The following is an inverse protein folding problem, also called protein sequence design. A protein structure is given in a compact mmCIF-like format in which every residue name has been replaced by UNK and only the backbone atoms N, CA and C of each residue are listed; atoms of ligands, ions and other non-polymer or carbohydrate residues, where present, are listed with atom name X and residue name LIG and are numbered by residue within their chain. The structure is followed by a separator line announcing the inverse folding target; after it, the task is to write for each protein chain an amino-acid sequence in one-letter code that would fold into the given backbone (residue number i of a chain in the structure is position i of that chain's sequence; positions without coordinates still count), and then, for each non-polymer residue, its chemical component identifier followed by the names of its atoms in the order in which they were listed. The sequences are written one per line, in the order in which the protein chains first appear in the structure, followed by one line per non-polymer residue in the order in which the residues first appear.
data_IF_789574395601
#
_entry.id   IF_789574395601
#
_cell.length_a   1.000
_cell.length_b   1.000
_cell.length_c   1.000
_cell.angle_alpha   90.00
_cell.angle_beta   90.00
_cell.angle_gamma   90.00
#
_symmetry.space_group_name_H-M   'P 1'
#
loop_
_entity.id
_entity.type
_entity.pdbx_description
1 polymer ?
#
# COMPACT_ATOMS: atom_id res chain seq x y z
N UNK A 1 -3.88 4.05 -18.45
CA UNK A 1 -4.20 5.63 -18.85
C UNK A 1 -4.00 6.19 -17.87
N UNK A 2 -2.65 7.44 -17.78
CA UNK A 2 -2.29 8.33 -17.12
C UNK A 2 -3.62 9.07 -16.59
N UNK A 3 -3.65 9.00 -15.45
CA UNK A 3 -4.78 9.99 -15.16
C UNK A 3 -4.41 11.35 -15.19
N UNK A 4 -4.77 12.42 -16.37
CA UNK A 4 -4.68 13.33 -15.69
C UNK A 4 -5.32 14.16 -14.19
N UNK A 5 -4.51 14.11 -13.39
CA UNK A 5 -4.88 15.14 -12.48
C UNK A 5 -5.81 16.28 -12.93
N UNK A 6 -5.15 16.95 -13.71
CA UNK A 6 -5.50 18.67 -13.99
C UNK A 6 -6.97 18.11 -14.93
N UNK A 7 -6.96 17.62 -15.66
CA UNK A 7 -7.96 16.86 -16.46
C UNK A 7 -9.63 16.65 -15.89
N UNK A 8 -9.33 15.99 -15.11
CA UNK A 8 -10.66 15.17 -14.07
C UNK A 8 -10.71 15.85 -12.77
N UNK A 9 -9.83 16.97 -12.95
CA UNK A 9 -9.70 17.26 -11.11
C UNK A 9 -10.18 16.67 -10.01
N UNK A 10 -9.16 15.08 -10.20
CA UNK A 10 -9.28 13.75 -8.89
C UNK A 10 -7.93 13.83 -8.49
N UNK A 11 -7.88 14.11 -7.40
CA UNK A 11 -6.24 13.01 -6.53
C UNK A 11 -6.93 11.70 -5.88
N UNK A 12 -6.56 11.06 -6.23
CA UNK A 12 -6.19 9.55 -5.70
C UNK A 12 -5.07 9.01 -4.90
N UNK A 13 -5.38 8.58 -3.46
CA UNK A 13 -4.59 8.14 -3.21
C UNK A 13 -4.38 6.92 -2.37
N UNK A 14 -3.48 5.80 -2.83
CA UNK A 14 -3.72 4.65 -2.40
C UNK A 14 -2.89 4.25 -1.19
N UNK A 15 -3.03 3.51 -0.30
CA UNK A 15 -2.80 3.25 1.02
C UNK A 15 -2.32 1.92 1.11
N UNK A 16 -1.16 1.56 0.96
CA UNK A 16 -0.79 -0.13 1.60
C UNK A 16 -0.58 -0.35 3.01
N UNK A 17 -0.97 -0.97 3.57
CA UNK A 17 -0.28 -0.96 5.48
C UNK A 17 -0.68 -2.36 5.26
N UNK A 18 0.52 -2.93 6.45
CA UNK A 18 0.19 -4.10 7.25
C UNK A 18 -0.96 -4.25 8.20
N UNK A 19 -1.54 -5.59 8.00
CA UNK A 19 -2.89 -5.83 9.15
C UNK A 19 -2.39 -6.04 10.57
N UNK A 20 -3.49 -5.32 10.74
CA UNK A 20 -4.10 -5.48 12.26
C UNK A 20 -3.05 -5.12 13.46
N UNK A 21 -1.84 -4.53 13.41
CA UNK A 21 -0.76 -4.26 13.86
C UNK A 21 -0.58 -2.47 13.38
N UNK A 22 -1.10 -1.83 12.54
CA UNK A 22 -1.23 -0.50 11.99
C UNK A 22 -2.68 0.31 12.14
N UNK A 23 -3.40 -0.08 12.56
CA UNK A 23 -4.78 0.31 12.93
C UNK A 23 -4.64 1.45 13.61
N UNK A 24 -4.03 2.36 14.39
CA UNK A 24 -3.89 3.21 15.33
C UNK A 24 -3.42 4.32 13.94
N UNK A 25 -2.47 4.17 13.00
CA UNK A 25 -2.32 5.12 12.14
C UNK A 25 -3.17 5.24 10.56
N UNK A 26 -3.48 4.37 10.53
CA UNK A 26 -4.97 4.12 9.72
C UNK A 26 -5.85 4.90 10.04
N UNK A 27 -6.30 4.78 11.33
CA UNK A 27 -7.20 5.86 12.42
C UNK A 27 -7.12 7.10 12.42
N UNK A 28 -5.95 7.13 12.27
CA UNK A 28 -5.16 8.55 12.46
C UNK A 28 -5.95 9.35 11.21
N UNK A 29 -5.28 8.52 10.20
CA UNK A 29 -5.20 8.76 8.23
C UNK A 29 -6.65 9.11 8.22
N UNK A 30 -7.62 8.30 8.69
CA UNK A 30 -9.21 8.54 8.25
C UNK A 30 -9.72 9.49 9.21
N UNK A 31 -9.10 9.78 10.23
CA UNK A 31 -10.70 10.39 11.25
C UNK A 31 -9.41 11.94 11.12
N UNK A 32 -8.04 12.22 10.82
CA UNK A 32 -7.96 13.53 11.41
C UNK A 32 -7.03 14.24 9.88
N UNK A 33 -6.36 13.26 9.34
CA UNK A 33 -5.31 14.04 7.60
C UNK A 33 -6.20 13.89 6.66
N UNK A 34 -7.13 13.13 5.95
CA UNK A 34 -7.87 13.17 5.30
C UNK A 34 -8.75 13.81 4.92
N UNK A 35 -9.74 13.78 6.46
CA UNK A 35 -10.71 15.06 6.09
C UNK A 35 -10.20 16.38 5.97
N UNK A 36 -8.71 16.66 6.81
CA UNK A 36 -8.34 18.27 6.41
C UNK A 36 -8.13 18.40 4.86
N UNK A 37 -7.41 17.36 4.17
CA UNK A 37 -6.53 17.58 3.11
C UNK A 37 -8.38 17.31 2.02
N UNK A 38 -9.11 16.81 1.84
CA UNK A 38 -10.43 16.79 1.67
C UNK A 38 -10.82 18.12 1.39
N UNK A 39 -11.42 18.96 2.48
CA UNK A 39 -11.39 20.43 2.81
C UNK A 39 -10.75 20.84 2.12
N UNK A 40 -9.30 21.72 2.17
CA UNK A 40 -8.52 22.48 1.51
C UNK A 40 -8.84 21.81 -0.02
N UNK A 41 -8.71 20.63 -0.66
CA UNK A 41 -9.20 20.34 -2.28
C UNK A 41 -10.32 20.55 -2.80
N UNK A 42 -11.38 20.44 -1.90
CA UNK A 42 -12.53 20.90 -2.08
C UNK A 42 -12.59 22.70 -2.23
N UNK A 43 -11.91 23.38 -0.95
CA UNK A 43 -12.23 24.62 -1.76
C UNK A 43 -11.12 24.81 -3.16
N UNK A 44 -11.05 24.14 -3.74
CA UNK A 44 -10.36 23.95 -5.01
C UNK A 44 -11.28 23.24 -6.27
N UNK A 45 -12.01 22.57 -6.14
CA UNK A 45 -12.72 21.68 -6.59
C UNK A 45 -12.42 21.22 -7.38
N UNK A 46 -11.25 20.26 -6.09
CA UNK A 46 -10.91 19.19 -6.57
C UNK A 46 -11.26 17.71 -5.45
N UNK A 47 -11.58 16.97 -6.30
CA UNK A 47 -11.97 15.57 -5.44
C UNK A 47 -10.77 14.99 -4.73
N UNK A 48 -10.84 14.86 -3.55
CA UNK A 48 -9.37 13.87 -3.10
C UNK A 48 -10.00 12.40 -2.43
N UNK A 49 -9.90 11.73 -3.09
CA UNK A 49 -10.02 9.97 -2.58
C UNK A 49 -8.58 9.07 -1.98
N UNK A 50 -9.04 9.03 -0.75
CA UNK A 50 -8.16 8.11 -0.28
C UNK A 50 -8.51 6.71 -0.32
N UNK A 51 -7.61 5.75 -0.66
CA UNK A 51 -8.02 4.38 -0.61
C UNK A 51 -7.34 3.26 0.36
N UNK A 52 -8.01 2.96 1.28
CA UNK A 52 -7.45 1.93 2.31
C UNK A 52 -8.57 0.94 2.04
N UNK A 53 -7.75 -0.10 1.38
CA UNK A 53 -8.96 -1.69 1.09
C UNK A 53 -8.83 -2.30 2.07
N UNK A 54 -8.08 -2.15 3.16
CA UNK A 54 -7.82 -3.00 4.59
C UNK A 54 -8.55 -2.25 5.45
N UNK A 55 -9.51 -0.96 5.49
CA UNK A 55 -10.04 -0.32 6.28
C UNK A 55 -11.97 -0.76 6.23
N UNK A 56 -12.15 -1.32 7.61
CA UNK A 56 -13.34 -1.54 7.83
C UNK A 56 -13.82 -3.06 7.45
N UNK A 57 -12.44 -4.01 7.00
CA UNK A 57 -12.59 -5.50 6.43
C UNK A 57 -11.75 -6.67 7.67
N UNK A 58 -12.08 -7.99 7.87
CA UNK A 58 -11.25 -8.74 8.69
C UNK A 58 -9.79 -9.12 7.91
N UNK A 59 -9.12 -9.81 8.54
CA UNK A 59 -7.81 -10.20 7.94
C UNK A 59 -8.00 -11.17 6.46
N UNK A 60 -9.36 -12.47 6.85
CA UNK A 60 -9.51 -13.60 5.94
C UNK A 60 -10.56 -12.73 5.11
N UNK A 61 -11.03 -11.78 4.92
CA UNK A 61 -11.93 -11.00 3.78
C UNK A 61 -10.76 -10.39 2.60
N UNK A 62 -9.25 -10.23 3.70
CA UNK A 62 -8.57 -9.61 2.92
C UNK A 62 -7.57 -10.56 1.64
N UNK A 63 -7.77 -11.77 2.46
CA UNK A 63 -6.95 -12.78 1.62
C UNK A 63 -8.19 -13.88 0.70
N UNK A 64 -8.08 -12.93 -0.59
CA UNK A 64 -8.70 -13.58 -1.37
C UNK A 64 -7.88 -12.67 -3.15
N UNK A 65 -8.11 -13.98 -4.02
CA UNK A 65 -7.41 -13.16 -5.39
C UNK A 65 -7.99 -12.02 -5.89
N UNK A 66 -9.32 -11.96 -5.52
CA UNK A 66 -10.19 -10.39 -5.81
C UNK A 66 -10.44 -9.32 -5.04
N UNK A 67 -9.59 -9.08 -3.92
CA UNK A 67 -9.21 -7.98 -3.28
C UNK A 67 -7.86 -8.01 -4.04
N UNK A 68 -6.61 -8.38 -4.31
CA UNK A 68 -5.06 -8.40 -4.66
C UNK A 68 -5.77 -7.61 -6.22
N UNK A 69 -6.60 -8.30 -6.69
CA UNK A 69 -6.85 -7.62 -8.12
C UNK A 69 -7.31 -5.84 -8.00
N UNK A 70 -8.34 -5.76 -6.95
CA UNK A 70 -8.74 -4.40 -6.50
C UNK A 70 -7.64 -3.67 -6.17
N UNK A 71 -6.82 -4.31 -5.43
CA UNK A 71 -5.31 -3.53 -4.73
C UNK A 71 -4.54 -2.97 -6.19
N UNK A 72 -4.09 -3.51 -6.65
CA UNK A 72 -3.40 -3.72 -8.60
C UNK A 72 -4.45 -2.43 -9.01
N UNK A 73 -5.65 -2.85 -9.15
CA UNK A 73 -5.67 -1.98 -10.38
C UNK A 73 -5.64 -0.73 -9.55
N UNK A 74 -6.43 -0.25 -8.54
CA UNK A 74 -6.55 1.02 -7.89
C UNK A 74 -5.22 1.86 -7.37
N UNK A 75 -4.03 0.99 -7.53
CA UNK A 75 -2.74 1.72 -7.57
C UNK A 75 -2.53 2.10 -8.80
N UNK A 76 -2.81 1.46 -10.08
CA UNK A 76 -2.83 2.23 -11.39
C UNK A 76 -3.62 3.12 -11.44
N UNK A 77 -4.73 3.77 -10.95
CA UNK A 77 -5.66 4.51 -11.08
C UNK A 77 -5.06 5.65 -9.63
N UNK A 78 -4.10 5.57 -9.02
CA UNK A 78 -3.91 6.50 -7.70
C UNK A 78 -2.69 7.08 -8.25
N UNK A 79 -1.83 7.27 -9.22
CA UNK A 79 -0.78 7.32 -10.01
C UNK A 79 -0.73 8.95 -10.13
N UNK A 80 -0.51 9.96 -9.05
CA UNK A 80 1.25 9.66 -8.90
C UNK A 80 1.31 9.34 -7.31
N UNK A 81 0.16 9.52 -6.30
CA UNK A 81 -0.17 9.29 -4.90
C UNK A 81 0.10 7.59 -4.86
N UNK A 82 0.53 7.24 -3.35
CA UNK A 82 0.95 6.54 -2.63
C UNK A 82 1.51 6.57 -1.36
N UNK A 83 1.01 5.84 -0.31
CA UNK A 83 1.51 5.57 1.18
C UNK A 83 1.80 4.60 1.24
N UNK A 84 2.82 4.07 1.75
CA UNK A 84 3.27 2.83 2.21
C UNK A 84 2.87 2.84 4.18
N UNK A 85 2.73 2.34 4.80
CA UNK A 85 2.96 1.49 6.19
C UNK A 85 2.97 0.16 6.50
N UNK A 86 4.34 0.24 7.05
CA UNK A 86 5.08 -1.21 7.42
C UNK A 86 4.80 -1.24 8.83
N UNK A 87 4.27 -2.10 9.79
CA UNK A 87 4.10 -2.42 11.19
C UNK A 87 5.22 -3.54 10.95
N UNK A 88 5.01 -4.80 12.00
CA UNK A 88 6.05 -5.33 12.48
C UNK A 88 5.29 -7.44 12.00
N UNK A 89 3.99 -7.08 10.84
CA UNK A 89 3.62 -7.96 10.14
C UNK A 89 3.59 -8.22 8.94
N UNK A 90 4.54 -9.12 8.38
CA UNK A 90 4.64 -9.10 7.12
C UNK A 90 2.86 -9.54 6.20
N UNK A 91 2.55 -10.19 7.01
CA UNK A 91 1.51 -10.58 6.61
C UNK A 91 0.97 -11.95 5.53
N UNK A 92 -0.14 -11.66 4.69
CA UNK A 92 -0.37 -13.07 3.93
C UNK A 92 -0.10 -13.18 2.84
N UNK A 93 0.92 -14.22 2.36
CA UNK A 93 1.76 -15.10 1.46
C UNK A 93 0.98 -15.74 0.66
N UNK A 94 0.62 -15.27 -0.60
CA UNK A 94 -0.67 -15.72 -1.75
C UNK A 94 0.16 -16.62 -2.77
N UNK A 95 -0.38 -17.83 -2.96
CA UNK A 95 -0.27 -19.06 -4.02
C UNK A 95 -1.28 -18.69 -4.82
N UNK A 96 -0.41 -19.39 -6.29
CA UNK A 96 -1.25 -19.10 -7.48
C UNK A 96 -2.56 -19.52 -7.54
N UNK A 97 -2.70 -20.84 -6.75
CA UNK A 97 -4.32 -20.95 -6.71
C UNK A 97 -5.54 -20.05 -5.90
N UNK A 98 -4.51 -19.20 -4.95
CA UNK A 98 -5.60 -17.95 -4.53
C UNK A 98 -5.74 -16.86 -5.08
N UNK A 99 -4.67 -16.36 -5.97
CA UNK A 99 -5.31 -15.14 -6.75
C UNK A 99 -5.35 -15.46 -8.11
N UNK A 100 -6.19 -16.85 -8.17
CA UNK A 100 -6.95 -16.98 -9.94
C UNK A 100 -6.18 -16.52 -11.09
N UNK A 101 -6.39 -17.20 -12.26
CA UNK A 101 -5.65 -17.25 -14.02
C UNK A 101 -5.88 -15.61 -13.98
N UNK A 102 -7.01 -14.88 -13.95
CA UNK A 102 -7.69 -13.47 -14.73
C UNK A 102 -6.34 -12.98 -13.61
N UNK A 103 -6.11 -12.96 -12.53
CA UNK A 103 -5.11 -11.55 -11.90
C UNK A 103 -3.94 -12.10 -12.49
N UNK A 104 -3.06 -13.09 -12.65
CA UNK A 104 -1.61 -13.67 -13.04
C UNK A 104 -1.94 -13.18 -14.75
N UNK A 105 -2.75 -13.44 -15.52
CA UNK A 105 -2.64 -13.00 -16.49
C UNK A 105 -2.95 -11.24 -16.96
N UNK A 106 -3.62 -10.50 -16.08
CA UNK A 106 -3.53 -9.02 -16.08
C UNK A 106 -2.50 -8.08 -15.30
N UNK A 107 -1.85 -8.45 -14.40
CA UNK A 107 -0.61 -8.04 -13.89
C UNK A 107 0.01 -8.92 -14.15
N UNK A 108 0.84 -9.44 -15.20
CA UNK A 108 1.87 -10.09 -15.53
C UNK A 108 3.25 -10.86 -14.59
N UNK A 109 3.53 -9.24 -13.66
CA UNK A 109 4.66 -9.08 -12.88
C UNK A 109 4.41 -9.96 -11.12
N UNK A 110 2.76 -10.52 -11.17
CA UNK A 110 2.53 -10.90 -10.04
C UNK A 110 2.77 -12.38 -9.84
N UNK A 111 2.69 -13.29 -10.98
CA UNK A 111 3.62 -14.77 -11.24
C UNK A 111 4.91 -14.60 -10.50
N UNK A 112 5.59 -13.45 -11.26
CA UNK A 112 7.22 -13.48 -10.57
C UNK A 112 6.92 -13.07 -8.75
N UNK A 113 6.16 -12.37 -8.37
CA UNK A 113 5.60 -11.59 -6.46
C UNK A 113 5.21 -13.45 -5.95
N UNK A 114 4.62 -14.23 -6.72
CA UNK A 114 4.27 -15.36 -6.25
C UNK A 114 5.57 -16.27 -5.87
N UNK A 115 6.19 -16.93 -7.15
CA UNK A 115 7.39 -17.46 -6.80
C UNK A 115 8.40 -17.06 -6.06
N UNK A 116 8.69 -15.52 -5.94
CA UNK A 116 9.55 -15.19 -4.82
C UNK A 116 8.81 -14.53 -3.34
N UNK A 117 7.44 -15.82 -3.25
CA UNK A 117 6.63 -15.64 -1.91
C UNK A 117 6.23 -14.52 -1.55
N UNK A 118 6.27 -13.14 -1.80
CA UNK A 118 5.72 -12.26 -1.40
C UNK A 118 4.63 -12.19 -0.44
N UNK A 119 4.17 -11.61 0.55
CA UNK A 119 3.13 -11.17 1.00
C UNK A 119 2.25 -9.79 -0.22
N UNK A 120 0.91 -9.84 0.32
CA UNK A 120 -0.09 -8.95 -0.34
C UNK A 120 0.43 -7.12 -0.43
N UNK A 121 1.11 -7.13 0.82
CA UNK A 121 1.29 -5.87 1.37
C UNK A 121 2.77 -5.75 0.25
N UNK A 122 3.40 -6.81 0.00
CA UNK A 122 5.26 -6.14 -0.21
C UNK A 122 4.95 -6.38 -1.98
N UNK A 123 3.87 -6.85 -2.20
CA UNK A 123 3.09 -7.07 -3.79
C UNK A 123 2.44 -5.63 -4.24
N UNK A 124 1.66 -5.42 -3.51
CA UNK A 124 1.52 -3.67 -3.57
C UNK A 124 2.61 -2.92 -3.59
N UNK A 125 3.59 -2.50 -2.84
CA UNK A 125 5.15 -1.91 -2.44
C UNK A 125 5.95 -2.60 -3.78
N UNK A 126 5.78 -3.52 -4.12
CA UNK A 126 6.91 -3.58 -5.15
C UNK A 126 6.21 -2.56 -6.57
N UNK A 127 5.06 -3.27 -6.80
CA UNK A 127 4.18 -2.63 -7.99
C UNK A 127 3.46 -1.29 -7.32
N UNK A 128 3.76 -0.37 -6.65
CA UNK A 128 3.34 0.65 -6.68
C UNK A 128 4.71 1.25 -6.33
N UNK A 129 5.56 1.24 -5.63
CA UNK A 129 7.09 2.07 -5.56
C UNK A 129 8.53 1.19 -5.81
N UNK A 130 8.61 0.26 -5.35
CA UNK A 130 9.81 -0.30 -5.80
C UNK A 130 10.23 -0.92 -6.97
N UNK A 131 9.50 -1.64 -7.35
CA UNK A 131 10.12 -1.74 -8.77
C UNK A 131 9.44 -0.82 -9.78
N UNK A 132 8.60 0.15 -9.80
CA UNK A 132 8.08 0.96 -10.74
C UNK A 132 8.89 2.04 -10.80
N UNK A 133 8.83 1.94 -12.43
CA UNK A 133 9.52 2.61 -13.11
C UNK A 133 9.68 4.67 -13.28
N UNK A 134 8.01 4.49 -13.72
CA UNK A 134 7.35 5.75 -13.13
C UNK A 134 7.67 6.46 -12.29
N UNK A 135 7.86 7.89 -11.90
CA UNK A 135 7.64 8.70 -10.57
C UNK A 135 6.43 9.01 -9.69
N UNK A 136 6.50 8.41 -8.62
CA UNK A 136 4.97 8.67 -7.40
C UNK A 136 5.31 9.71 -6.73
N UNK A 137 4.94 10.08 -6.39
CA UNK A 137 4.24 10.72 -4.85
C UNK A 137 4.44 10.13 -3.98
N UNK A 138 5.21 9.24 -3.03
CA UNK A 138 5.41 8.26 -2.47
C UNK A 138 6.06 8.99 -1.39
N UNK A 139 4.97 8.07 0.22
CA UNK A 139 5.69 8.24 1.85
C UNK A 139 5.79 7.08 2.11
N UNK A 140 6.29 6.65 2.54
CA UNK A 140 6.41 5.16 3.55
C UNK A 140 6.95 5.61 5.16
N UNK A 141 6.01 4.96 6.06
CA UNK A 141 6.43 5.11 7.35
C UNK A 141 6.06 3.53 7.78
N UNK A 142 7.28 3.26 8.11
CA UNK A 142 8.16 2.38 9.14
C UNK A 142 7.89 1.94 10.55
N UNK A 143 7.22 0.92 11.06
CA UNK A 143 7.63 0.74 13.02
C UNK A 143 8.93 -0.22 12.88
N UNK A 144 9.62 0.46 14.22
CA UNK A 144 10.69 -0.18 14.54
C UNK A 144 10.79 -1.13 15.99
N UNK A 145 9.36 -1.26 16.08
CA UNK A 145 9.23 -2.16 17.35
C UNK A 145 9.19 -3.32 17.09
N UNK A 146 9.68 -4.45 17.92
CA UNK A 146 9.79 -5.63 17.57
C UNK A 146 9.14 -6.75 18.51
N UNK A 147 7.78 -5.96 18.09
CA UNK A 147 6.64 -7.25 19.03
C UNK A 147 6.75 -8.46 17.94
N UNK A 148 5.77 -9.35 18.31
CA UNK A 148 5.46 -10.56 17.65
C UNK A 148 5.73 -10.51 15.88
N UNK A 149 6.26 -11.26 15.08
CA UNK A 149 6.62 -11.20 13.92
C UNK A 149 6.44 -11.97 13.22
N UNK A 150 5.27 -12.02 12.03
CA UNK A 150 5.19 -13.22 10.98
C UNK A 150 6.51 -13.16 10.29
N UNK A 151 7.41 -13.68 9.52
CA UNK A 151 8.26 -14.13 9.00
C UNK A 151 9.13 -12.89 8.78
N UNK A 152 9.90 -12.70 9.89
CA UNK A 152 10.59 -11.69 9.83
C UNK A 152 12.03 -11.40 9.18
N UNK A 153 12.69 -12.87 8.65
CA UNK A 153 13.64 -12.41 7.75
C UNK A 153 13.18 -11.57 6.38
N UNK A 154 11.88 -11.99 6.04
CA UNK A 154 11.46 -10.87 4.93
C UNK A 154 10.76 -10.16 4.85
N UNK A 155 10.10 -9.89 6.14
CA UNK A 155 10.14 -8.52 6.29
C UNK A 155 11.31 -7.56 6.26
N UNK A 156 12.39 -7.93 7.76
CA UNK A 156 13.49 -7.04 7.60
C UNK A 156 14.31 -7.11 6.19
N UNK A 157 13.55 -7.49 5.16
CA UNK A 157 13.94 -7.60 4.11
C UNK A 157 13.21 -6.19 3.09
N UNK A 158 12.27 -6.22 3.28
CA UNK A 158 11.17 -5.47 3.33
C UNK A 158 11.48 -4.25 3.22
N UNK A 159 11.81 -3.81 4.77
CA UNK A 159 12.03 -2.53 5.19
C UNK A 159 13.76 -2.01 4.73
N UNK A 160 14.21 -3.15 4.70
CA UNK A 160 15.74 -2.50 3.81
C UNK A 160 15.64 -1.65 2.37
N UNK A 161 14.95 -2.54 1.86
CA UNK A 161 14.69 -2.54 0.22
C UNK A 161 13.77 -0.74 0.26
N UNK A 162 12.65 -0.09 1.16
CA UNK A 162 11.87 0.96 1.15
C UNK A 162 12.67 1.93 1.95
N UNK A 163 13.97 1.53 2.81
CA UNK A 163 15.56 2.24 3.52
C UNK A 163 15.79 2.66 2.41
N UNK A 164 16.59 2.04 1.28
CA UNK A 164 17.02 2.25 0.02
C UNK A 164 16.07 2.92 -0.83
N UNK A 165 14.85 3.02 -1.09
CA UNK A 165 14.17 3.22 -1.87
C UNK A 165 14.09 4.75 -1.72
N UNK A 166 13.73 5.30 -2.98
CA UNK A 166 14.39 7.01 -3.62
C UNK A 166 12.94 7.42 -2.90
N UNK A 167 12.12 7.14 -2.37
CA UNK A 167 11.12 8.00 -1.43
C UNK A 167 11.77 7.87 0.03
N UNK A 168 10.73 8.84 0.60
CA UNK A 168 10.97 9.41 1.51
C UNK A 168 10.30 8.49 2.43
N UNK A 169 11.27 7.89 3.49
CA UNK A 169 10.87 6.79 4.21
C UNK A 169 11.31 7.37 5.66
N UNK A 170 10.32 7.02 6.94
CA UNK A 170 10.61 7.26 7.86
C UNK A 170 10.35 6.90 9.03
N UNK A 171 11.69 6.19 9.48
CA UNK A 171 11.33 5.69 11.06
C UNK A 171 10.62 6.71 12.10
N UNK A 172 10.09 5.64 12.65
CA UNK A 172 9.27 6.38 14.08
C UNK A 172 10.46 5.92 15.62
N UNK A 173 10.98 7.70 15.78
CA UNK A 173 12.03 7.05 17.06
C UNK A 173 10.92 7.69 18.19
N UNK A 174 10.21 6.48 18.79
CA UNK A 174 9.24 6.69 19.59
C UNK A 174 10.42 7.59 21.01
N UNK A 175 10.12 8.84 21.00
CA UNK A 175 10.36 9.47 21.99
C UNK A 175 9.05 9.67 23.24
N UNK A 176 9.18 9.14 23.94
CA UNK A 176 8.89 9.11 25.11
C UNK A 176 6.98 7.84 25.25
#
# INVERSE_FOLDING_TARGET
MKTNIIDNRQIRVFISSTFQDMQDERDYLMKRTFPMLRKHAAERDVTLTELDLRWGITEEESKSGKVVEICLREIENSIPFFIGIIGNRYGWVSSREDLGGNVTERFTDVNKYIEQHLSVTEMEMQFGVLARKEDMHAYIKEQEEKDEQDYPEMLERLKEEVRACRYPAKELINKQ
#
